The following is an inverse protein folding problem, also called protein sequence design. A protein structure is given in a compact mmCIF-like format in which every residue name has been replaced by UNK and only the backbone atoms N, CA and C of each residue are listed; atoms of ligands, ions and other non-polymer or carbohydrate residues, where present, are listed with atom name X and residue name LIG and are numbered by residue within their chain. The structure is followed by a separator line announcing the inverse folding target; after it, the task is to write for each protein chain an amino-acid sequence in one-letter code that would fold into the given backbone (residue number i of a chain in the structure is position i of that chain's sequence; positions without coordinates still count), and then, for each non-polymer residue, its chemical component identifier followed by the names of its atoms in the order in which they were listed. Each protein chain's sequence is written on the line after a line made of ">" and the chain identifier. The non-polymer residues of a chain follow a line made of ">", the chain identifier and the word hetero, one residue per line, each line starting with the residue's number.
data_IF_244202029607
#
_entry.id   IF_244202029607
#
_cell.length_a   1.000
_cell.length_b   1.000
_cell.length_c   1.000
_cell.angle_alpha   90.00
_cell.angle_beta   90.00
_cell.angle_gamma   90.00
#
_symmetry.space_group_name_H-M   'P 1'
#
loop_
_entity.id
_entity.type
_entity.pdbx_description
1 polymer ?
#
# COMPACT_ATOMS: atom_id res chain seq x y z
N UNK A 1 4.44 42.35 -15.03
CA UNK A 1 3.83 41.26 -16.08
C UNK A 1 3.82 39.85 -15.32
N UNK A 2 3.32 39.93 -14.27
CA UNK A 2 3.61 39.05 -13.48
C UNK A 2 3.82 37.37 -13.81
N UNK A 3 4.93 36.89 -13.53
CA UNK A 3 4.73 35.36 -13.50
C UNK A 3 5.35 34.75 -12.27
N UNK A 4 3.96 35.04 -11.63
CA UNK A 4 3.99 33.93 -10.21
C UNK A 4 2.62 33.69 -9.60
N UNK A 5 2.03 32.55 -10.73
CA UNK A 5 1.04 31.95 -10.59
C UNK A 5 0.45 30.10 -10.52
N UNK A 6 2.20 29.47 -11.07
CA UNK A 6 1.70 28.48 -10.99
C UNK A 6 2.70 27.26 -10.52
N UNK A 7 2.84 27.83 -9.16
CA UNK A 7 3.63 26.77 -8.46
C UNK A 7 2.98 26.41 -6.67
N UNK A 8 1.80 26.56 -7.36
CA UNK A 8 0.94 26.32 -6.21
C UNK A 8 0.79 24.86 -5.83
N UNK A 9 0.05 23.77 -6.79
CA UNK A 9 -0.42 22.61 -6.74
C UNK A 9 0.42 21.16 -7.25
N UNK A 10 1.34 21.49 -7.38
CA UNK A 10 1.80 19.76 -8.36
C UNK A 10 2.22 19.02 -7.41
N UNK A 11 2.62 19.11 -6.32
CA UNK A 11 2.67 18.21 -5.32
C UNK A 11 1.44 16.99 -4.80
N UNK A 12 0.13 18.16 -5.01
CA UNK A 12 -1.17 16.73 -4.90
C UNK A 12 -1.65 16.24 -6.28
N UNK A 13 -0.77 16.59 -7.57
CA UNK A 13 -1.12 15.67 -8.91
C UNK A 13 0.22 14.89 -9.04
N UNK A 14 1.19 14.48 -8.00
CA UNK A 14 1.84 13.63 -8.44
C UNK A 14 1.88 12.01 -7.58
N UNK A 15 0.94 12.40 -6.82
CA UNK A 15 0.55 10.94 -5.19
C UNK A 15 -0.77 10.61 -5.75
N UNK A 16 -1.20 9.36 -5.04
CA UNK A 16 -2.06 8.45 -5.41
C UNK A 16 -3.34 8.98 -5.19
N UNK A 17 -4.38 8.27 -5.54
CA UNK A 17 -5.80 9.22 -5.62
C UNK A 17 -6.37 8.36 -4.08
N UNK A 18 -6.68 9.24 -3.32
CA UNK A 18 -7.38 8.36 -2.07
C UNK A 18 -8.02 7.39 -2.00
N UNK A 19 -9.37 7.60 -3.04
CA UNK A 19 -10.43 6.32 -3.38
C UNK A 19 -9.90 5.25 -4.12
N UNK A 20 -8.74 5.75 -4.83
CA UNK A 20 -8.13 4.32 -5.20
C UNK A 20 -7.29 3.14 -4.34
N UNK A 21 -6.92 4.18 -3.28
CA UNK A 21 -6.13 3.74 -2.06
C UNK A 21 -7.17 3.10 -1.27
N UNK A 22 -8.29 3.68 -1.01
CA UNK A 22 -9.35 3.25 -0.76
C UNK A 22 -9.93 2.01 -1.30
N UNK A 23 -10.57 1.97 -2.02
CA UNK A 23 -10.61 0.75 -2.96
C UNK A 23 -9.70 -0.53 -2.50
N UNK A 24 -7.92 -0.24 -2.41
CA UNK A 24 -6.83 -1.22 -2.58
C UNK A 24 -6.82 -2.28 -0.57
N UNK A 25 -7.15 -0.64 -0.17
CA UNK A 25 -7.55 -1.42 1.53
C UNK A 25 -9.44 -2.11 1.49
N UNK A 26 -10.24 -1.70 1.21
CA UNK A 26 -11.12 -2.74 1.06
C UNK A 26 -11.26 -3.60 0.19
N UNK A 27 -10.30 -4.20 -0.89
CA UNK A 27 -9.99 -5.03 -1.20
C UNK A 27 -9.33 -6.34 -0.32
N UNK A 28 -8.48 -5.99 0.25
CA UNK A 28 -7.82 -6.73 1.24
C UNK A 28 -8.34 -7.30 2.63
N UNK A 29 -9.37 -6.19 3.31
CA UNK A 29 -10.09 -6.33 4.39
C UNK A 29 -11.18 -7.38 4.04
N UNK A 30 -11.80 -7.26 2.85
CA UNK A 30 -13.02 -8.10 2.53
C UNK A 30 -12.60 -9.00 2.42
N UNK A 31 -11.12 -9.75 1.96
CA UNK A 31 -10.42 -11.16 1.79
C UNK A 31 -10.47 -11.73 2.75
N UNK A 32 -9.83 -10.92 4.02
CA UNK A 32 -9.15 -11.00 5.08
C UNK A 32 -10.52 -11.57 5.73
N UNK A 33 -11.66 -10.74 6.41
CA UNK A 33 -13.08 -11.31 6.99
C UNK A 33 -13.71 -12.68 6.13
N UNK A 34 -13.51 -12.75 5.07
CA UNK A 34 -14.28 -13.84 4.12
C UNK A 34 -13.24 -14.80 4.94
N UNK A 35 -12.17 -15.09 4.83
CA UNK A 35 -10.99 -16.31 5.68
C UNK A 35 -11.71 -16.51 7.03
N UNK A 36 -11.60 -15.33 7.35
CA UNK A 36 -11.61 -15.57 9.32
C UNK A 36 -13.04 -16.59 9.64
N UNK A 37 -14.29 -16.34 8.74
CA UNK A 37 -15.19 -17.12 8.56
C UNK A 37 -15.66 -18.15 8.71
N UNK A 38 -14.64 -18.66 8.17
CA UNK A 38 -14.21 -20.58 8.05
C UNK A 38 -13.42 -21.15 8.40
N UNK A 39 -12.61 -21.13 9.84
CA UNK A 39 -11.85 -21.99 10.36
C UNK A 39 -12.85 -22.41 11.63
N UNK A 40 -13.29 -23.43 11.32
CA UNK A 40 -14.19 -24.44 11.86
C UNK A 40 -13.53 -26.17 11.66
N UNK A 41 -13.06 -26.56 12.19
CA UNK A 41 -12.48 -28.07 12.34
C UNK A 41 -12.38 -28.05 13.94
N UNK A 42 -13.73 -29.34 13.65
CA UNK A 42 -14.41 -29.88 14.55
C UNK A 42 -13.70 -29.79 16.00
N UNK A 43 -14.07 -29.08 16.74
CA UNK A 43 -14.30 -29.31 18.57
C UNK A 43 -15.40 -29.09 18.99
N UNK A 44 -16.16 -29.99 19.08
CA UNK A 44 -17.07 -30.28 20.36
C UNK A 44 -16.96 -29.66 21.71
N UNK A 45 -17.24 -28.21 21.66
CA UNK A 45 -17.08 -27.58 22.90
C UNK A 45 -18.85 -26.66 23.02
N UNK A 46 -19.00 -26.71 23.98
CA UNK A 46 -20.33 -26.00 24.50
C UNK A 46 -20.48 -25.25 24.34
N UNK A 47 -22.11 -24.42 23.79
CA UNK A 47 -22.22 -23.12 23.28
C UNK A 47 -22.03 -22.16 24.27
N UNK A 48 -20.78 -21.44 24.07
CA UNK A 48 -20.32 -20.30 24.89
C UNK A 48 -20.87 -19.09 24.62
N UNK A 49 -21.86 -18.22 25.54
CA UNK A 49 -22.53 -16.96 24.68
C UNK A 49 -22.22 -16.44 23.13
N UNK A 50 -22.95 -16.20 22.27
CA UNK A 50 -22.60 -15.51 21.36
C UNK A 50 -22.53 -14.05 21.78
N UNK A 51 -20.69 -13.60 21.93
CA UNK A 51 -20.38 -12.46 21.44
C UNK A 51 -20.63 -12.08 20.26
N UNK A 52 -22.04 -11.58 19.78
CA UNK A 52 -21.75 -11.09 18.33
C UNK A 52 -21.24 -10.66 18.14
N UNK A 53 -20.12 -11.06 17.10
CA UNK A 53 -19.62 -10.82 15.84
C UNK A 53 -20.13 -9.30 14.98
N UNK A 54 -19.82 -8.43 15.73
CA UNK A 54 -20.62 -6.91 15.22
C UNK A 54 -19.62 -6.78 14.13
N UNK A 55 -20.13 -7.14 12.81
CA UNK A 55 -19.13 -7.03 11.84
C UNK A 55 -18.95 -5.86 11.32
N UNK A 56 -17.89 -5.50 12.22
CA UNK A 56 -17.03 -3.78 12.18
C UNK A 56 -16.55 -3.74 10.78
N UNK A 57 -17.58 -3.05 9.71
CA UNK A 57 -16.58 -3.13 8.71
C UNK A 57 -15.71 -2.15 8.57
N UNK A 58 -14.18 -2.72 8.27
CA UNK A 58 -12.81 -1.87 8.59
C UNK A 58 -13.04 -0.51 7.39
N UNK A 59 -12.76 0.67 8.30
CA UNK A 59 -12.19 1.71 7.39
C UNK A 59 -11.21 2.39 7.75
N UNK A 60 -10.90 3.06 6.48
CA UNK A 60 -9.94 4.33 6.77
C UNK A 60 -10.44 5.90 6.81
N UNK A 61 -10.15 6.40 7.76
CA UNK A 61 -10.40 8.19 7.63
C UNK A 61 -9.69 8.95 6.50
N UNK A 62 -10.18 10.10 6.16
CA UNK A 62 -9.26 10.89 4.86
C UNK A 62 -8.46 11.26 5.30
N UNK A 63 -7.63 11.32 6.93
CA UNK A 63 -6.13 11.80 7.37
C UNK A 63 -5.44 10.51 6.81
N UNK A 64 -6.22 9.36 7.34
CA UNK A 64 -5.02 7.80 7.24
C UNK A 64 -5.06 7.66 5.48
N UNK A 65 -5.75 7.73 5.16
CA UNK A 65 -5.97 8.02 3.10
C UNK A 65 -4.99 8.57 2.87
N UNK A 66 -5.07 9.73 3.08
CA UNK A 66 -3.83 11.19 2.81
C UNK A 66 -2.50 10.37 2.86
N UNK A 67 -2.09 10.17 4.11
CA UNK A 67 -0.92 9.50 4.51
C UNK A 67 -0.72 7.99 3.91
N UNK A 68 -1.33 6.91 3.55
CA UNK A 68 -1.40 6.33 3.01
C UNK A 68 -0.75 6.07 1.37
N UNK A 69 -1.44 7.67 0.54
CA UNK A 69 -1.13 7.58 -0.74
C UNK A 69 0.32 7.96 -0.65
N UNK A 70 0.96 9.11 0.26
CA UNK A 70 2.27 9.64 0.65
C UNK A 70 3.15 8.29 1.03
N UNK A 71 2.97 7.29 1.56
CA UNK A 71 3.58 6.23 2.19
C UNK A 71 3.72 4.87 0.36
N UNK A 72 2.84 5.06 -0.07
CA UNK A 72 2.52 4.26 -1.63
C UNK A 72 3.32 5.07 -2.47
N UNK A 73 3.18 6.10 -2.83
CA UNK A 73 4.22 6.81 -3.24
C UNK A 73 5.55 6.98 -2.92
N UNK A 74 5.82 7.06 -1.90
CA UNK A 74 7.66 6.56 -1.28
C UNK A 74 8.20 5.83 -1.36
N UNK A 75 7.58 4.09 -1.18
CA UNK A 75 7.46 2.99 -1.71
C UNK A 75 7.98 2.32 -3.14
N UNK A 76 7.21 3.31 -3.75
CA UNK A 76 6.94 3.27 -5.30
C UNK A 76 8.53 3.74 -5.80
N UNK A 77 8.94 4.95 -5.12
CA UNK A 77 9.95 5.99 -5.66
C UNK A 77 11.11 5.48 -5.33
N UNK A 78 11.36 4.96 -4.08
CA UNK A 78 12.42 3.75 -2.94
C UNK A 78 12.59 2.81 -4.04
N UNK A 79 11.59 1.61 -4.46
CA UNK A 79 11.80 0.75 -5.41
C UNK A 79 12.53 1.56 -6.67
N UNK A 80 12.13 2.22 -7.22
CA UNK A 80 12.21 2.54 -8.48
C UNK A 80 14.21 3.12 -8.59
N UNK A 81 14.11 3.94 -7.56
CA UNK A 81 15.61 5.11 -7.23
C UNK A 81 16.84 3.60 -6.89
N UNK A 82 16.28 2.58 -6.11
CA UNK A 82 17.44 1.73 -5.59
C UNK A 82 17.45 0.90 -6.91
N UNK A 83 16.70 0.47 -7.68
CA UNK A 83 16.62 -0.66 -8.71
C UNK A 83 17.27 0.20 -10.07
N UNK A 84 17.22 1.47 -10.23
CA UNK A 84 17.97 2.61 -11.16
C UNK A 84 19.85 2.40 -11.16
N UNK A 85 19.90 2.78 -9.31
CA UNK A 85 21.19 2.81 -8.72
C UNK A 85 21.91 1.96 -9.46
N UNK A 86 21.23 0.33 -9.44
CA UNK A 86 21.92 -0.62 -9.65
C UNK A 86 22.07 -0.66 -11.04
N UNK A 87 21.11 -0.56 -12.11
CA UNK A 87 21.19 -0.34 -13.48
C UNK A 87 22.55 0.16 -13.72
N UNK A 88 22.02 1.68 -13.15
CA UNK A 88 23.56 2.63 -13.73
C UNK A 88 25.21 2.49 -13.00
N UNK A 89 25.02 1.44 -12.22
CA UNK A 89 26.36 0.81 -11.58
C UNK A 89 26.38 -0.71 -12.69
N UNK A 90 25.99 -0.72 -13.81
CA UNK A 90 26.25 -1.72 -14.42
C UNK A 90 25.94 -1.01 -15.82
N UNK A 91 25.98 -0.02 -15.82
CA UNK A 91 25.69 0.52 -17.12
C UNK A 91 24.63 0.53 -18.09
N UNK A 92 23.90 0.12 -17.54
CA UNK A 92 22.58 0.02 -18.29
C UNK A 92 21.50 1.14 -18.20
N UNK A 93 21.26 1.73 -19.37
CA UNK A 93 20.19 2.74 -19.27
C UNK A 93 18.66 2.18 -19.28
N UNK A 94 18.42 1.27 -19.09
CA UNK A 94 17.01 0.75 -18.78
C UNK A 94 16.49 0.10 -16.96
N UNK A 95 15.97 -0.02 -16.73
CA UNK A 95 15.75 -0.48 -14.94
C UNK A 95 15.01 -1.85 -15.59
N UNK A 96 16.01 -2.86 -15.86
CA UNK A 96 15.38 -4.35 -15.58
C UNK A 96 14.83 -5.34 -14.62
N UNK A 97 14.21 -6.07 -14.60
CA UNK A 97 13.46 -6.89 -13.50
C UNK A 97 14.53 -7.08 -12.75
N UNK A 98 15.60 -7.44 -13.00
CA UNK A 98 16.97 -8.23 -11.73
C UNK A 98 17.63 -7.28 -11.18
N UNK A 99 17.30 -5.96 -11.60
CA UNK A 99 17.81 -5.04 -10.98
C UNK A 99 16.56 -4.54 -9.99
N UNK A 100 15.28 -4.50 -9.66
CA UNK A 100 14.28 -4.73 -9.07
C UNK A 100 14.49 -5.83 -7.54
N UNK A 101 14.52 -7.35 -8.45
CA UNK A 101 14.94 -8.45 -7.61
C UNK A 101 15.97 -8.38 -6.71
N UNK A 102 17.13 -7.65 -6.94
CA UNK A 102 18.34 -7.48 -5.89
C UNK A 102 18.19 -6.47 -4.80
N UNK A 103 17.06 -5.23 -5.18
CA UNK A 103 16.51 -4.65 -3.97
C UNK A 103 15.75 -4.98 -2.99
N UNK A 104 14.59 -5.39 -3.70
CA UNK A 104 13.61 -6.26 -3.03
C UNK A 104 13.73 -6.56 -1.91
N UNK A 105 14.84 -7.60 -0.95
CA UNK A 105 15.04 -8.37 0.13
C UNK A 105 15.00 -6.88 1.14
N UNK A 106 16.12 -6.29 0.65
CA UNK A 106 15.77 -4.79 1.73
C UNK A 106 14.63 -4.00 1.53
N UNK A 107 14.50 -3.51 0.61
CA UNK A 107 13.47 -2.56 0.52
C UNK A 107 12.03 -3.27 1.16
N UNK A 108 11.81 -4.39 1.09
CA UNK A 108 10.52 -5.01 2.23
C UNK A 108 10.88 -5.28 3.65
N UNK A 109 12.20 -4.93 3.85
CA UNK A 109 13.02 -4.80 5.57
C UNK A 109 12.49 -3.07 5.77
N UNK A 110 12.67 -2.24 5.17
CA UNK A 110 12.52 -1.01 5.43
C UNK A 110 10.96 -0.43 5.56
N UNK A 111 10.28 -1.34 4.90
CA UNK A 111 8.56 -0.98 5.18
C UNK A 111 7.78 -2.62 5.61
#
# INVERSE_FOLDING_TARGET
>A
MDKDATVGNSRAAETFDPDLIHAIFKLVWRRRAEKGAGGNEDIDVEPAPETSRRNRSTTANASALKVSCELLRIFVTEAIQRSAFIAEAEDATVIEPTHLERVLPQLLLDF
#
